data_IF_483161207251
#
_entry.id   IF_483161207251
#
_cell.length_a   1.000
_cell.length_b   1.000
_cell.length_c   1.000
_cell.angle_alpha   90.00
_cell.angle_beta   90.00
_cell.angle_gamma   90.00
#
_symmetry.space_group_name_H-M   'P 1'
#
loop_
_entity.id
_entity.type
_entity.pdbx_description
1 polymer ?
#
# COMPACT_ATOMS: atom_id res chain seq x y z
N UNK A 1 -21.94 -17.11 10.53
CA UNK A 1 -22.17 -15.51 10.19
C UNK A 1 -21.70 -15.45 9.35
N UNK A 2 -22.16 -14.60 8.02
CA UNK A 2 -21.40 -13.85 7.07
C UNK A 2 -21.90 -12.46 7.37
N UNK A 3 -20.11 -11.12 7.36
CA UNK A 3 -20.55 -10.07 7.59
C UNK A 3 -20.78 -9.71 6.33
N UNK A 4 -21.58 -8.69 5.61
CA UNK A 4 -21.85 -7.76 4.76
C UNK A 4 -20.76 -6.61 5.06
N UNK A 5 -19.96 -6.29 4.16
CA UNK A 5 -19.24 -4.67 4.33
C UNK A 5 -19.46 -4.24 2.38
N UNK A 6 -19.89 -3.08 2.53
CA UNK A 6 -20.37 -2.01 1.88
C UNK A 6 -18.70 -1.37 1.45
N UNK A 7 -18.51 -1.51 0.34
CA UNK A 7 -17.47 -0.55 -0.13
C UNK A 7 -17.44 0.62 -1.46
N UNK A 8 -17.34 1.81 -1.49
CA UNK A 8 -17.45 2.57 -2.71
C UNK A 8 -16.27 2.63 -3.66
N UNK A 9 -15.96 2.55 -4.41
CA UNK A 9 -15.06 3.07 -5.25
C UNK A 9 -15.48 3.85 -6.00
N UNK A 10 -14.58 5.26 -6.62
CA UNK A 10 -15.18 6.97 -6.93
C UNK A 10 -13.74 6.51 -7.97
N UNK A 11 -13.52 6.56 -9.41
CA UNK A 11 -13.05 6.91 -10.30
C UNK A 11 -13.06 8.40 -10.39
N UNK A 12 -11.48 8.73 -10.15
CA UNK A 12 -11.67 10.50 -10.61
C UNK A 12 -11.09 10.56 -12.32
N UNK A 13 -12.06 11.45 -12.50
CA UNK A 13 -12.20 11.49 -14.43
C UNK A 13 -12.34 10.52 -15.24
N UNK A 14 -13.74 9.65 -14.14
CA UNK A 14 -13.80 8.01 -14.74
C UNK A 14 -12.76 7.50 -15.32
N UNK A 15 -11.53 7.18 -15.53
CA UNK A 15 -10.53 6.14 -15.31
C UNK A 15 -10.11 5.44 -14.45
N UNK A 16 -10.14 3.89 -14.95
CA UNK A 16 -10.44 3.00 -14.34
C UNK A 16 -8.39 2.81 -14.14
N UNK A 17 -7.57 3.08 -14.84
CA UNK A 17 -6.45 3.27 -14.14
C UNK A 17 -5.51 4.79 -13.57
N UNK A 18 -6.43 5.64 -13.65
CA UNK A 18 -6.27 6.75 -13.15
C UNK A 18 -6.27 7.05 -11.27
N UNK A 19 -6.44 8.15 -11.06
CA UNK A 19 -6.50 7.93 -9.53
C UNK A 19 -7.93 7.53 -9.03
N UNK A 20 -7.74 6.49 -8.03
CA UNK A 20 -8.91 5.58 -7.22
C UNK A 20 -8.95 6.09 -5.85
N UNK A 21 -10.25 6.25 -5.43
CA UNK A 21 -10.63 6.56 -3.74
C UNK A 21 -11.69 5.16 -3.22
N UNK A 22 -11.27 4.43 -2.36
CA UNK A 22 -12.07 3.82 -1.71
C UNK A 22 -12.31 3.89 -0.43
N UNK A 23 -13.52 3.72 -0.47
CA UNK A 23 -14.17 3.67 0.65
C UNK A 23 -15.22 2.66 1.65
N UNK A 24 -14.60 2.49 2.54
CA UNK A 24 -15.40 0.99 2.84
C UNK A 24 -16.69 1.62 4.27
N UNK A 25 -17.87 1.48 3.81
CA UNK A 25 -18.90 1.77 4.89
C UNK A 25 -19.04 1.37 6.47
N UNK A 26 -18.65 2.57 7.36
CA UNK A 26 -18.18 2.06 9.03
C UNK A 26 -16.80 2.30 9.16
N UNK A 27 -16.07 2.44 8.26
CA UNK A 27 -14.09 2.42 8.07
C UNK A 27 -13.82 4.34 8.35
N UNK A 28 -13.09 4.66 9.20
CA UNK A 28 -12.78 5.41 9.23
C UNK A 28 -11.57 5.96 7.91
N UNK A 29 -11.12 4.89 7.27
CA UNK A 29 -9.81 4.31 6.80
C UNK A 29 -10.37 4.81 5.20
N UNK A 30 -9.50 5.66 4.67
CA UNK A 30 -9.58 6.45 3.11
C UNK A 30 -8.49 5.44 2.50
N UNK A 31 -8.86 4.63 1.47
CA UNK A 31 -7.52 3.84 0.67
C UNK A 31 -7.71 4.62 -0.88
N UNK A 32 -6.20 5.27 -0.94
CA UNK A 32 -6.06 5.85 -2.52
C UNK A 32 -5.56 5.53 -3.58
N UNK A 33 -5.48 5.14 -4.60
CA UNK A 33 -4.37 4.65 -5.45
C UNK A 33 -4.24 5.57 -6.59
N UNK A 34 -2.90 6.21 -6.49
CA UNK A 34 -2.57 7.66 -7.30
C UNK A 34 -1.24 6.74 -8.19
N UNK A 35 -1.61 6.43 -9.28
CA UNK A 35 -0.83 6.39 -10.64
C UNK A 35 0.57 7.62 -10.05
N UNK A 36 1.59 7.39 -10.62
CA UNK A 36 2.50 8.64 -10.40
C UNK A 36 2.85 9.82 -11.20
N UNK A 37 2.29 9.57 -12.41
CA UNK A 37 1.97 10.84 -14.00
C UNK A 37 0.84 11.20 -13.48
N UNK A 38 -0.22 11.19 -12.09
CA UNK A 38 -1.22 11.92 -11.76
C UNK A 38 -1.40 12.46 -10.36
N UNK A 39 0.27 12.33 -9.86
CA UNK A 39 0.68 12.73 -8.31
C UNK A 39 0.01 14.72 -8.09
N UNK A 40 0.30 15.17 -9.69
CA UNK A 40 0.09 16.70 -9.51
C UNK A 40 -0.93 17.22 -9.10
N UNK A 41 -2.17 15.71 -9.73
CA UNK A 41 -3.48 16.00 -9.86
C UNK A 41 -4.27 15.58 -8.83
N UNK A 42 -3.82 14.98 -8.12
CA UNK A 42 -4.08 14.50 -6.55
C UNK A 42 -3.68 15.04 -5.64
N UNK A 43 -2.96 16.24 -5.69
CA UNK A 43 -2.26 17.22 -4.77
C UNK A 43 -3.41 18.42 -4.96
N UNK A 44 -4.16 18.06 -5.20
CA UNK A 44 -5.11 19.29 -5.58
C UNK A 44 -6.95 18.65 -5.25
N UNK A 45 -6.68 17.41 -5.39
CA UNK A 45 -8.17 16.68 -4.67
C UNK A 45 -7.99 17.19 -3.02
N UNK A 46 -9.88 17.83 -2.96
CA UNK A 46 -9.61 18.48 -1.82
C UNK A 46 -10.49 17.09 -0.51
N UNK A 47 -10.84 15.60 -0.85
CA UNK A 47 -11.22 14.61 -0.45
C UNK A 47 -10.23 13.90 0.38
N UNK A 48 -8.69 14.24 -0.26
CA UNK A 48 -7.26 13.38 0.38
C UNK A 48 -7.28 13.65 1.92
N UNK A 49 -7.34 12.79 2.93
CA UNK A 49 -6.82 12.48 4.00
C UNK A 49 -5.48 13.76 4.29
N UNK A 50 -5.61 14.70 5.33
CA UNK A 50 -3.97 15.41 4.60
C UNK A 50 -3.03 13.99 5.46
N UNK A 51 -3.47 13.22 6.57
CA UNK A 51 -2.39 12.21 7.10
C UNK A 51 -2.79 11.10 6.73
N UNK A 52 -1.63 10.57 6.07
CA UNK A 52 -1.81 9.24 5.89
C UNK A 52 -0.67 8.07 5.28
N UNK A 53 -0.53 7.11 5.44
CA UNK A 53 0.80 6.10 5.22
C UNK A 53 0.64 5.38 3.77
N UNK A 54 1.22 6.16 3.60
CA UNK A 54 1.43 5.97 1.53
C UNK A 54 2.37 4.60 1.50
N UNK A 55 2.04 3.87 0.57
CA UNK A 55 2.83 3.13 0.03
C UNK A 55 3.46 3.28 -1.75
N UNK A 56 4.54 3.51 -1.85
CA UNK A 56 5.18 4.01 -3.43
C UNK A 56 5.35 1.70 -3.80
N UNK A 57 4.97 1.78 -4.68
CA UNK A 57 5.12 0.35 -5.89
C UNK A 57 5.89 0.65 -6.32
N UNK A 58 6.74 -0.31 -7.04
CA UNK A 58 7.89 -0.29 -7.57
C UNK A 58 7.46 -1.53 -8.65
N UNK A 59 6.84 -1.43 -9.23
CA UNK A 59 6.10 -2.57 -10.11
C UNK A 59 6.78 -2.43 -11.44
N UNK A 60 7.28 -3.74 -12.70
CA UNK A 60 8.03 -3.96 -13.44
C UNK A 60 6.98 -5.00 -14.30
N UNK A 61 5.80 -4.82 -15.16
CA UNK A 61 5.23 -5.46 -16.14
C UNK A 61 4.48 -6.04 -15.30
N UNK A 62 3.54 -5.56 -14.13
CA UNK A 62 2.89 -6.31 -12.86
C UNK A 62 3.70 -7.41 -12.00
N UNK A 63 4.90 -7.73 -12.04
CA UNK A 63 5.84 -7.37 -11.14
C UNK A 63 5.98 -6.68 -10.02
N UNK A 64 5.48 -6.91 -8.96
CA UNK A 64 6.04 -5.97 -7.74
C UNK A 64 7.78 -5.93 -7.10
N UNK A 65 8.19 -5.21 -7.48
CA UNK A 65 9.84 -5.47 -7.37
C UNK A 65 10.02 -5.12 -6.06
N UNK A 66 9.75 -3.85 -5.06
CA UNK A 66 9.86 -2.87 -4.01
C UNK A 66 8.39 -2.32 -3.64
N UNK A 67 8.72 -2.51 -2.81
CA UNK A 67 7.76 -1.46 -2.25
C UNK A 67 8.27 -0.39 -0.63
N UNK A 68 7.81 1.04 -1.04
CA UNK A 68 8.32 2.28 0.10
C UNK A 68 7.20 2.53 0.88
N UNK A 69 7.80 2.81 1.72
CA UNK A 69 6.74 3.74 2.87
C UNK A 69 7.08 4.53 3.20
N UNK A 70 6.05 5.36 3.28
CA UNK A 70 6.14 6.88 4.38
C UNK A 70 4.84 7.57 4.91
N UNK A 71 5.10 8.80 5.80
CA UNK A 71 3.63 9.10 6.29
C UNK A 71 3.98 10.71 5.13
N UNK A 72 2.31 10.71 5.44
CA UNK A 72 2.23 12.12 4.88
C UNK A 72 1.89 12.59 6.29
N UNK A 73 1.85 14.35 5.80
CA UNK A 73 1.50 15.12 7.08
C UNK A 73 0.22 16.25 5.95
N UNK A 74 0.73 16.55 4.46
CA UNK A 74 0.10 17.25 3.59
C UNK A 74 -0.60 16.72 2.69
N UNK A 75 -1.56 15.67 2.31
CA UNK A 75 -2.28 14.88 1.61
C UNK A 75 -1.45 13.35 0.91
N UNK A 76 -0.80 14.06 -0.18
CA UNK A 76 -0.12 12.76 -0.88
C UNK A 76 1.62 13.13 -0.93
N UNK A 77 1.56 14.10 -0.60
CA UNK A 77 3.13 14.65 0.00
C UNK A 77 3.83 13.76 0.95
N UNK A 78 4.98 12.51 0.55
CA UNK A 78 5.66 11.80 1.52
C UNK A 78 6.64 12.69 2.25
N UNK A 79 6.47 13.12 3.33
CA UNK A 79 7.68 13.78 4.12
C UNK A 79 8.96 13.02 4.51
N UNK A 80 8.90 11.81 4.33
CA UNK A 80 10.28 11.28 3.98
C UNK A 80 10.19 9.36 3.57
N UNK A 81 10.78 9.23 2.71
CA UNK A 81 10.94 7.84 2.30
C UNK A 81 11.47 7.11 3.57
N UNK A 82 10.84 5.87 3.99
CA UNK A 82 11.82 5.38 4.83
C UNK A 82 12.13 3.88 4.33
N UNK A 83 13.19 3.77 4.07
CA UNK A 83 13.47 2.65 4.38
C UNK A 83 13.90 1.50 5.60
N UNK A 84 13.39 0.50 5.11
CA UNK A 84 13.24 -0.59 6.54
C UNK A 84 14.70 -1.80 5.88
N UNK A 85 15.48 -1.94 7.18
CA UNK A 85 16.85 -2.50 7.29
C UNK A 85 16.00 -4.11 7.22
N UNK A 86 14.53 -4.45 7.44
CA UNK A 86 14.09 -5.95 7.73
C UNK A 86 13.03 -6.08 7.41
N UNK A 87 12.43 -7.41 6.59
CA UNK A 87 11.13 -7.27 6.08
C UNK A 87 10.32 -7.62 7.13
N UNK A 88 10.73 -8.05 8.62
CA UNK A 88 9.56 -7.50 9.83
C UNK A 88 9.80 -6.18 10.33
N UNK A 89 10.48 -5.18 10.15
CA UNK A 89 10.83 -4.00 10.46
C UNK A 89 9.44 -3.51 9.23
N UNK A 90 9.44 -3.97 8.16
CA UNK A 90 8.22 -3.30 7.34
C UNK A 90 7.03 -4.25 7.49
N UNK A 91 7.02 -5.62 7.97
CA UNK A 91 5.95 -6.36 9.01
C UNK A 91 5.18 -5.08 9.91
N UNK A 92 6.09 -4.92 10.83
CA UNK A 92 5.97 -4.44 12.22
C UNK A 92 4.72 -3.32 11.98
N UNK A 93 5.51 -2.41 10.85
CA UNK A 93 5.07 -0.93 10.32
C UNK A 93 3.27 -1.51 9.60
N UNK A 94 3.44 -2.30 8.82
CA UNK A 94 2.46 -2.41 7.93
C UNK A 94 0.99 -2.76 8.21
N UNK A 95 1.15 -4.10 9.32
CA UNK A 95 0.43 -4.70 9.62
C UNK A 95 -0.12 -4.40 11.43
N UNK A 96 0.93 -3.97 11.70
CA UNK A 96 1.18 -4.08 13.16
C UNK A 96 1.34 -4.57 14.00
N UNK A 97 1.83 -5.11 15.57
CA UNK A 97 1.99 -5.59 16.24
C UNK A 97 3.20 -5.89 16.08
N UNK A 98 3.58 -7.39 16.80
CA UNK A 98 5.04 -8.17 16.62
C UNK A 98 4.86 -8.72 15.37
N UNK A 99 5.35 -8.70 14.46
CA UNK A 99 5.01 -9.67 13.10
C UNK A 99 6.09 -9.93 12.66
N UNK A 100 6.33 -11.23 12.07
CA UNK A 100 7.90 -12.23 11.55
C UNK A 100 7.77 -11.55 9.97
N UNK A 101 8.15 -10.70 9.56
CA UNK A 101 8.09 -10.49 7.71
C UNK A 101 8.41 -11.47 7.28
N UNK A 102 9.89 -12.59 7.39
CA UNK A 102 9.76 -13.47 6.68
C UNK A 102 8.69 -14.73 6.42
N UNK A 103 7.89 -14.51 7.30
CA UNK A 103 6.73 -15.37 6.70
C UNK A 103 5.11 -14.76 6.67
N UNK A 104 5.36 -13.28 6.74
CA UNK A 104 4.13 -12.57 6.40
C UNK A 104 3.89 -12.14 4.91
N UNK A 105 5.22 -12.41 4.27
CA UNK A 105 5.35 -11.64 2.99
C UNK A 105 5.23 -12.72 1.85
N UNK A 106 4.23 -13.03 0.97
CA UNK A 106 4.08 -14.29 0.44
C UNK A 106 4.10 -13.85 -0.99
N UNK A 107 4.69 -14.81 -2.40
CA UNK A 107 4.48 -14.21 -3.48
C UNK A 107 3.24 -15.21 -4.09
N UNK A 108 2.47 -14.64 -5.48
CA UNK A 108 1.35 -15.03 -6.38
C UNK A 108 1.12 -16.62 -5.95
N UNK A 109 2.09 -17.61 -5.62
CA UNK A 109 2.44 -18.99 -5.83
C UNK A 109 1.73 -19.57 -4.45
N UNK A 110 2.18 -18.59 -3.12
CA UNK A 110 1.81 -18.59 -1.86
C UNK A 110 3.42 -19.16 -1.10
N UNK A 111 4.10 -19.19 -1.29
CA UNK A 111 5.77 -18.91 -0.87
C UNK A 111 6.11 -17.97 -0.10
N UNK A 112 6.42 -18.24 0.93
CA UNK A 112 6.44 -16.99 1.61
C UNK A 112 8.08 -16.54 1.44
N UNK A 113 9.18 -15.35 2.19
CA UNK A 113 10.17 -14.72 1.78
C UNK A 113 11.43 -15.95 2.23
N UNK A 114 10.79 -15.91 3.42
CA UNK A 114 11.45 -17.48 4.14
C UNK A 114 12.15 -18.27 3.04
N UNK A 115 11.05 -19.52 2.67
CA UNK A 115 10.81 -20.55 1.11
C UNK A 115 11.97 -19.66 0.25
N UNK A 116 11.98 -18.33 -0.10
CA UNK A 116 12.19 -17.97 -1.45
C UNK A 116 13.80 -17.93 -1.66
N UNK A 117 14.46 -17.63 -0.05
CA UNK A 117 15.04 -16.56 0.36
C UNK A 117 16.02 -17.40 1.21
N UNK A 118 15.71 -17.83 1.99
CA UNK A 118 16.71 -18.67 3.10
C UNK A 118 17.00 -19.90 3.22
N UNK A 119 15.52 -20.65 2.57
CA UNK A 119 16.17 -22.01 2.67
C UNK A 119 16.27 -22.66 1.06
N UNK A 120 16.99 -21.87 0.14
CA UNK A 120 17.19 -22.23 -1.33
C UNK A 120 18.49 -22.34 -1.24
N UNK A 121 19.23 -23.09 -0.03
CA UNK A 121 20.32 -23.26 0.09
C UNK A 121 20.58 -24.88 0.48
N UNK A 122 19.86 -26.23 -0.52
CA UNK A 122 20.25 -27.01 -0.40
C UNK A 122 20.90 -27.83 -1.63
#
# INVERSE_FOLDING_TARGET
MISLETSTMQLIGGDLDGIRICRVEGESLVTSVIPRDNLLEAKQLPDIPPRGICYLLDEDHGNLNRVYTGQTTQGVTLEDNLEFNSPSATAVFTLGGRRNGWTEWINNNGDTLDALYRKGME
#
